data_IF_832506980651
#
_entry.id   IF_832506980651
#
_cell.length_a   1.000
_cell.length_b   1.000
_cell.length_c   1.000
_cell.angle_alpha   90.00
_cell.angle_beta   90.00
_cell.angle_gamma   90.00
#
_symmetry.space_group_name_H-M   'P 1'
#
loop_
_entity.id
_entity.type
_entity.pdbx_description
1 polymer ?
#
# COMPACT_ATOMS: atom_id res chain seq x y z
N UNK A 1 3.97 -29.42 19.51
CA UNK A 1 2.79 -29.85 20.98
C UNK A 1 4.39 -29.16 22.41
N UNK A 2 5.82 -29.96 22.20
CA UNK A 2 6.47 -30.00 23.55
C UNK A 2 6.81 -28.33 23.63
N UNK A 3 7.38 -27.64 22.41
CA UNK A 3 7.66 -25.90 22.71
C UNK A 3 6.59 -24.83 23.41
N UNK A 4 5.14 -25.47 23.92
CA UNK A 4 4.02 -24.69 24.39
C UNK A 4 4.57 -25.10 26.35
N UNK A 5 5.17 -26.55 26.20
CA UNK A 5 5.45 -26.89 27.86
C UNK A 5 6.61 -26.63 27.74
N UNK A 6 7.75 -26.03 27.07
CA UNK A 6 8.93 -25.67 27.64
C UNK A 6 8.97 -24.87 28.41
N UNK A 7 9.56 -25.08 29.70
CA UNK A 7 10.13 -23.64 30.84
C UNK A 7 10.65 -22.12 30.17
N UNK A 8 11.35 -22.71 29.05
CA UNK A 8 12.07 -21.51 28.15
C UNK A 8 10.75 -20.45 27.52
N UNK A 9 9.97 -21.16 27.39
CA UNK A 9 8.64 -20.57 26.20
C UNK A 9 7.29 -20.62 26.70
N UNK A 10 7.07 -20.94 27.51
CA UNK A 10 5.69 -21.35 28.07
C UNK A 10 5.00 -20.22 28.78
N UNK A 11 5.81 -19.08 29.77
CA UNK A 11 5.28 -18.08 30.50
C UNK A 11 5.84 -17.08 29.27
N UNK A 12 4.88 -15.70 29.45
CA UNK A 12 5.31 -14.60 29.00
C UNK A 12 6.64 -13.98 28.54
N UNK A 13 7.01 -14.25 29.79
CA UNK A 13 8.49 -13.20 30.34
C UNK A 13 9.60 -13.99 30.13
N UNK A 14 9.50 -15.39 29.95
CA UNK A 14 10.55 -16.17 29.92
C UNK A 14 10.59 -16.35 28.50
N UNK A 15 9.47 -16.61 27.43
CA UNK A 15 9.58 -16.52 26.01
C UNK A 15 9.95 -15.45 25.67
N UNK A 16 9.97 -13.74 26.09
CA UNK A 16 10.50 -13.03 25.75
C UNK A 16 11.88 -12.93 25.98
N UNK A 17 12.33 -13.56 27.25
CA UNK A 17 14.16 -13.71 27.39
C UNK A 17 14.56 -14.72 26.51
N UNK A 18 14.01 -15.29 26.07
CA UNK A 18 14.26 -16.31 25.18
C UNK A 18 14.04 -16.28 23.56
N UNK A 19 13.32 -15.23 23.32
CA UNK A 19 13.02 -14.59 21.89
C UNK A 19 13.88 -15.36 21.07
N UNK A 20 15.40 -15.11 21.04
CA UNK A 20 16.04 -15.51 19.77
C UNK A 20 16.13 -17.18 19.44
N UNK A 21 16.47 -17.86 20.67
CA UNK A 21 16.10 -19.26 20.87
C UNK A 21 14.78 -19.70 20.25
N UNK A 22 13.90 -19.26 20.57
CA UNK A 22 12.45 -19.89 20.32
C UNK A 22 12.38 -19.28 18.52
N UNK A 23 13.29 -18.32 17.99
CA UNK A 23 12.68 -17.62 16.75
C UNK A 23 13.59 -19.05 15.84
N UNK A 24 14.64 -19.26 16.16
CA UNK A 24 15.56 -20.57 15.39
C UNK A 24 14.43 -21.74 15.06
N UNK A 25 14.12 -22.06 16.38
CA UNK A 25 13.01 -23.43 16.35
C UNK A 25 12.14 -23.13 15.41
N UNK A 26 11.23 -21.68 15.33
CA UNK A 26 9.95 -21.41 14.72
C UNK A 26 10.55 -21.39 13.10
N UNK A 27 11.63 -20.47 13.00
CA UNK A 27 11.96 -20.35 11.64
C UNK A 27 12.59 -21.99 10.68
N UNK A 28 13.00 -22.69 11.67
CA UNK A 28 13.34 -24.27 11.36
C UNK A 28 12.00 -25.22 10.69
N UNK A 29 10.85 -24.66 11.91
CA UNK A 29 9.85 -25.83 11.42
C UNK A 29 8.95 -24.93 10.36
N UNK A 30 9.13 -23.43 9.94
CA UNK A 30 8.74 -22.86 9.00
C UNK A 30 9.42 -23.32 7.47
N UNK A 31 10.76 -23.74 7.37
CA UNK A 31 11.51 -24.19 6.26
C UNK A 31 10.40 -25.29 5.72
N UNK A 32 9.95 -25.72 6.58
CA UNK A 32 9.49 -26.74 5.53
C UNK A 32 8.15 -26.64 4.40
N UNK A 33 7.90 -25.55 4.44
CA UNK A 33 6.85 -25.52 3.32
C UNK A 33 7.02 -23.42 2.96
N UNK A 34 5.87 -23.28 1.50
CA UNK A 34 6.32 -21.94 1.20
C UNK A 34 5.48 -21.03 2.40
N UNK A 35 5.44 -19.94 1.99
CA UNK A 35 5.25 -18.83 2.85
C UNK A 35 3.33 -18.69 2.59
N UNK A 36 3.19 -19.00 1.30
CA UNK A 36 2.14 -19.50 0.85
C UNK A 36 1.04 -20.00 1.58
N UNK A 37 1.61 -21.15 1.85
CA UNK A 37 1.15 -22.46 2.22
C UNK A 37 0.79 -22.14 3.79
N UNK A 38 2.37 -21.79 4.51
CA UNK A 38 1.84 -20.83 6.12
C UNK A 38 0.84 -20.26 6.55
N UNK A 39 0.90 -19.21 5.39
CA UNK A 39 0.02 -18.10 5.25
C UNK A 39 -1.51 -18.73 5.20
N UNK A 40 -1.75 -19.89 4.31
CA UNK A 40 -3.06 -19.92 4.80
C UNK A 40 -3.71 -21.08 5.56
N UNK A 41 -2.22 -21.78 6.17
CA UNK A 41 -2.83 -23.06 7.88
C UNK A 41 -2.56 -22.33 8.63
N UNK A 42 -2.08 -20.62 8.94
CA UNK A 42 -2.00 -20.17 10.23
C UNK A 42 -3.28 -19.95 10.10
N UNK A 43 -3.57 -18.46 9.27
CA UNK A 43 -5.06 -18.11 8.97
C UNK A 43 -6.03 -18.96 9.07
N UNK A 44 -6.09 -20.34 8.82
CA UNK A 44 -7.14 -21.04 9.22
C UNK A 44 -7.25 -21.52 10.73
N UNK A 45 -6.00 -21.36 11.21
CA UNK A 45 -5.87 -21.68 12.76
C UNK A 45 -6.17 -20.51 13.97
N UNK A 46 -7.04 -19.46 13.05
CA UNK A 46 -6.67 -18.39 13.74
C UNK A 46 -5.56 -17.56 14.32
N UNK A 47 -4.56 -17.59 13.37
CA UNK A 47 -3.48 -17.10 13.73
C UNK A 47 -3.22 -15.70 12.62
N UNK A 48 -2.99 -14.80 12.60
CA UNK A 48 -2.99 -13.79 12.19
C UNK A 48 -1.47 -13.89 11.42
N UNK A 49 -1.30 -14.05 10.14
CA UNK A 49 0.03 -14.24 9.38
C UNK A 49 -0.35 -13.34 7.93
N UNK A 50 0.65 -13.44 7.28
CA UNK A 50 0.57 -12.24 6.43
C UNK A 50 2.20 -12.55 5.13
N UNK A 51 2.18 -13.57 4.33
CA UNK A 51 3.79 -13.47 3.55
C UNK A 51 4.12 -12.31 2.88
N UNK A 52 5.24 -12.09 3.18
CA UNK A 52 5.97 -10.85 2.20
C UNK A 52 5.91 -11.21 0.96
N UNK A 53 5.40 -9.50 0.58
CA UNK A 53 5.06 -9.70 -1.32
C UNK A 53 5.98 -8.62 -1.63
N UNK A 54 6.43 -9.30 -2.93
CA UNK A 54 6.87 -7.84 -4.16
C UNK A 54 5.90 -7.05 -4.30
N UNK A 55 6.42 -5.96 -4.63
CA UNK A 55 5.54 -5.07 -5.13
C UNK A 55 4.49 -5.56 -6.49
N UNK A 56 5.24 -6.17 -7.49
CA UNK A 56 3.75 -6.70 -8.88
C UNK A 56 2.76 -7.56 -7.70
N UNK A 57 3.17 -8.15 -7.08
CA UNK A 57 2.71 -9.08 -6.18
C UNK A 57 1.88 -8.86 -5.46
N UNK A 58 1.89 -7.53 -4.28
CA UNK A 58 0.59 -6.93 -4.11
C UNK A 58 -0.27 -5.96 -5.04
N UNK A 59 0.44 -5.40 -5.60
CA UNK A 59 -0.30 -5.05 -6.95
C UNK A 59 -1.53 -5.56 -7.80
N UNK A 60 -0.76 -7.03 -7.58
CA UNK A 60 -2.02 -8.06 -7.96
C UNK A 60 -3.10 -8.67 -7.40
N UNK A 61 -3.20 -8.28 -5.67
CA UNK A 61 -3.83 -9.07 -4.59
C UNK A 61 -4.98 -8.93 -4.70
N UNK A 62 -6.04 -9.34 -4.68
CA UNK A 62 -7.74 -8.97 -4.87
C UNK A 62 -7.87 -7.85 -3.83
N UNK A 63 -7.42 -7.59 -2.87
CA UNK A 63 -7.73 -6.70 -1.95
C UNK A 63 -7.07 -5.09 -2.77
N UNK A 64 -6.26 -5.38 -3.48
CA UNK A 64 -6.25 -3.68 -4.00
C UNK A 64 -6.94 -4.05 -5.18
N UNK A 65 -6.92 -5.04 -6.12
CA UNK A 65 -7.75 -4.68 -7.58
C UNK A 65 -9.36 -4.23 -7.26
N UNK A 66 -10.11 -5.45 -6.47
CA UNK A 66 -11.20 -4.55 -6.04
C UNK A 66 -11.62 -3.96 -5.33
N UNK A 67 -10.63 -3.21 -4.73
CA UNK A 67 -11.01 -1.80 -4.43
C UNK A 67 -10.70 -0.97 -4.77
N UNK A 68 -10.21 -1.06 -6.71
CA UNK A 68 -9.64 0.16 -7.29
C UNK A 68 -8.72 0.93 -6.67
N UNK A 69 -7.60 0.76 -5.93
CA UNK A 69 -6.06 1.45 -5.05
C UNK A 69 -5.33 1.71 -5.86
N UNK A 70 -5.38 1.30 -7.20
CA UNK A 70 -4.34 1.99 -8.51
C UNK A 70 -5.11 2.66 -9.42
N UNK A 71 -4.65 3.64 -10.57
CA UNK A 71 -5.42 4.04 -11.26
C UNK A 71 -4.46 4.12 -12.77
N UNK A 72 -4.52 3.63 -14.00
CA UNK A 72 -3.78 3.56 -14.84
C UNK A 72 -4.22 4.73 -15.85
N UNK A 73 -3.27 5.73 -16.49
CA UNK A 73 -3.39 6.57 -17.03
C UNK A 73 -2.85 6.42 -18.32
N UNK A 74 -3.19 6.33 -19.62
CA UNK A 74 -2.86 6.38 -21.13
C UNK A 74 -2.35 7.52 -21.48
N UNK A 75 -1.74 7.82 -22.54
CA UNK A 75 -1.44 8.54 -23.67
C UNK A 75 -1.19 10.32 -23.17
N UNK A 76 -0.97 9.95 -21.92
CA UNK A 76 -0.34 11.25 -21.28
C UNK A 76 0.81 12.44 -21.56
N UNK A 77 0.37 13.71 -22.03
CA UNK A 77 1.39 14.68 -23.02
C UNK A 77 3.07 14.28 -22.19
N UNK A 78 3.88 14.34 -22.91
CA UNK A 78 4.84 14.00 -22.26
C UNK A 78 5.63 12.68 -22.15
N UNK A 79 4.60 11.58 -22.24
CA UNK A 79 5.16 10.32 -22.14
C UNK A 79 4.77 8.96 -22.82
N UNK A 80 5.75 8.57 -23.16
CA UNK A 80 4.76 7.35 -24.29
C UNK A 80 4.29 6.12 -23.60
N UNK A 81 4.76 6.01 -22.52
CA UNK A 81 4.22 4.48 -21.27
C UNK A 81 2.73 4.94 -20.52
N UNK A 82 2.04 4.20 -20.76
CA UNK A 82 1.38 4.35 -19.32
C UNK A 82 1.73 4.47 -18.13
N UNK A 83 1.06 5.45 -17.56
CA UNK A 83 1.50 5.99 -15.87
C UNK A 83 0.39 5.15 -14.68
N UNK A 84 0.44 4.19 -13.77
CA UNK A 84 -0.02 3.14 -13.08
C UNK A 84 0.69 4.37 -11.53
N UNK A 85 -0.26 4.70 -10.88
CA UNK A 85 -0.50 5.75 -9.55
C UNK A 85 -1.57 4.51 -8.83
N UNK A 86 -0.77 4.99 -7.31
CA UNK A 86 -1.45 4.17 -6.36
C UNK A 86 -2.22 5.49 -5.71
N UNK A 87 -3.40 5.42 -5.45
CA UNK A 87 -4.57 5.87 -4.83
C UNK A 87 -5.13 6.07 -3.54
N UNK A 88 -5.81 6.67 -2.83
CA UNK A 88 -6.14 6.74 -1.42
C UNK A 88 -7.00 5.68 -1.04
N UNK A 89 -6.13 5.41 0.00
CA UNK A 89 -6.37 3.64 0.71
C UNK A 89 -7.77 3.62 1.51
N UNK A 90 -8.63 4.58 0.93
CA UNK A 90 -10.51 4.76 1.53
C UNK A 90 -11.13 4.68 0.71
N UNK A 91 -12.36 4.48 1.15
CA UNK A 91 -13.62 4.30 0.19
C UNK A 91 -14.42 5.29 0.67
N UNK A 92 -15.10 6.64 0.52
CA UNK A 92 -15.86 7.40 0.52
C UNK A 92 -17.84 6.47 0.00
N UNK A 93 -18.74 6.34 0.90
CA UNK A 93 -20.08 5.48 0.24
C UNK A 93 -20.02 4.66 -0.72
N UNK A 94 -18.81 3.69 -0.46
CA UNK A 94 -19.05 2.33 -1.71
C UNK A 94 -17.53 2.92 -2.73
N UNK A 95 -17.29 4.00 -2.76
CA UNK A 95 -16.47 4.87 -4.05
C UNK A 95 -15.39 5.14 -3.82
N UNK A 96 -14.16 4.68 -4.24
CA UNK A 96 -13.07 5.45 -4.48
C UNK A 96 -12.72 6.66 -4.81
N UNK A 97 -12.21 7.45 -4.63
CA UNK A 97 -12.30 9.19 -4.75
C UNK A 97 -10.93 8.89 -5.86
N UNK A 98 -11.92 9.46 -7.33
CA UNK A 98 -11.21 8.75 -8.63
C UNK A 98 -10.64 10.50 -8.83
N UNK A 99 -9.42 10.88 -8.99
CA UNK A 99 -8.90 12.04 -10.28
C UNK A 99 -9.78 11.65 -11.04
N UNK A 100 -10.70 13.22 -11.82
CA UNK A 100 -11.31 12.96 -12.52
C UNK A 100 -10.58 12.90 -14.36
N UNK A 101 -9.31 12.95 -14.14
CA UNK A 101 -8.09 12.65 -15.29
C UNK A 101 -6.99 12.46 -14.78
N UNK A 102 -6.35 12.39 -16.37
CA UNK A 102 -4.38 12.10 -15.56
C UNK A 102 -4.19 13.71 -15.44
N UNK A 103 -2.78 13.95 -15.15
CA UNK A 103 -2.14 15.06 -14.53
C UNK A 103 -2.10 15.92 -15.88
N UNK A 104 -2.39 17.28 -15.40
CA UNK A 104 -2.99 18.46 -16.38
C UNK A 104 -1.51 18.86 -17.26
N UNK A 105 -1.25 19.34 -18.47
CA UNK A 105 -0.14 19.48 -18.93
C UNK A 105 0.10 20.86 -18.60
N UNK A 106 1.22 21.36 -18.35
CA UNK A 106 2.25 22.46 -18.38
C UNK A 106 1.26 23.42 -19.12
N UNK A 107 0.26 24.37 -18.07
CA UNK A 107 -0.34 25.77 -18.39
C UNK A 107 -1.74 25.23 -18.86
N UNK A 108 -1.85 23.85 -19.34
CA UNK A 108 -3.54 23.20 -19.77
C UNK A 108 -4.58 24.17 -19.20
N UNK A 109 -5.03 24.61 -18.05
CA UNK A 109 -5.32 25.86 -17.80
C UNK A 109 -5.22 26.71 -17.41
N UNK A 110 -3.99 27.72 -17.84
CA UNK A 110 -3.79 28.95 -17.66
C UNK A 110 -5.33 29.98 -17.80
N UNK A 111 -5.75 30.15 -19.20
CA UNK A 111 -6.62 30.76 -19.77
C UNK A 111 -8.08 30.91 -19.05
N UNK A 112 -8.21 29.20 -18.06
CA UNK A 112 -9.59 29.28 -17.86
C UNK A 112 -9.67 30.19 -16.45
N UNK A 113 -8.23 29.97 -15.65
CA UNK A 113 -7.84 30.46 -14.65
C UNK A 113 -7.99 31.69 -14.89
N UNK A 114 -7.19 32.27 -15.44
CA UNK A 114 -6.84 33.78 -15.67
C UNK A 114 -8.39 34.41 -16.10
N UNK A 115 -9.28 34.08 -16.56
CA UNK A 115 -10.36 34.24 -17.35
C UNK A 115 -11.42 34.98 -15.87
N UNK A 116 -11.32 34.13 -14.30
CA UNK A 116 -12.14 34.01 -13.33
C UNK A 116 -11.45 35.40 -12.22
N UNK A 117 -9.74 35.32 -12.89
CA UNK A 117 -9.06 36.75 -11.58
C UNK A 117 -9.59 38.17 -12.29
N UNK A 118 -9.86 39.08 -11.40
CA UNK A 118 -10.02 40.42 -11.62
C UNK A 118 -8.30 41.06 -11.89
N UNK A 119 -8.60 42.02 -13.00
CA UNK A 119 -7.82 42.65 -13.78
C UNK A 119 -7.15 43.08 -12.22
N UNK A 120 -5.60 42.75 -12.61
CA UNK A 120 -4.33 43.42 -12.29
C UNK A 120 -4.87 45.00 -12.06
N UNK A 121 -5.01 45.65 -10.52
CA UNK A 121 -4.96 47.30 -10.43
C UNK A 121 -3.30 47.57 -10.53
N UNK A 122 -3.24 48.61 -11.85
CA UNK A 122 -2.18 49.50 -11.60
C UNK A 122 -1.71 50.22 -10.85
N UNK A 123 -1.37 49.44 -9.96
CA UNK A 123 -0.37 50.38 -9.05
C UNK A 123 1.06 50.82 -9.86
N UNK A 124 0.90 52.28 -10.43
CA UNK A 124 2.09 52.86 -10.64
C UNK A 124 2.80 53.02 -9.39
N UNK A 125 3.79 52.67 -9.66
CA UNK A 125 4.95 52.94 -9.16
C UNK A 125 5.78 54.65 -9.29
N UNK A 126 5.05 55.03 -8.58
CA UNK A 126 4.97 57.22 -8.48
C UNK A 126 7.23 56.98 -8.27
N UNK A 127 7.32 57.01 -9.10
CA UNK A 127 9.05 57.66 -9.02
C UNK A 127 9.07 59.51 -8.57
#
# INVERSE_FOLDING_TARGET
>A
PELASDPRFAERETRKQNRAALKVLIEDALAGASAAAWEEKLNRAGVPAGRVLTIPQVLGERQVTERGMTTRFEGMPGMDQALTVVRGGFMVDGAAPLPAGPPPALGEHMDDVFATLPARGKTRAQA
#
